data_IF_809724222826
#
_entry.id   IF_809724222826
#
_cell.length_a   1.000
_cell.length_b   1.000
_cell.length_c   1.000
_cell.angle_alpha   90.00
_cell.angle_beta   90.00
_cell.angle_gamma   90.00
#
_symmetry.space_group_name_H-M   'P 1'
#
loop_
_entity.id
_entity.type
_entity.pdbx_description
1 polymer ?
#
# COMPACT_ATOMS: atom_id res chain seq x y z
N UNK A 1 19.38 21.06 0.46
CA UNK A 1 20.03 19.82 -0.08
C UNK A 1 18.62 18.97 -0.81
N UNK A 2 18.81 18.95 -1.76
CA UNK A 2 17.76 17.63 -2.86
C UNK A 2 17.62 16.53 -2.04
N UNK A 3 17.06 16.06 -1.71
CA UNK A 3 16.52 14.47 -0.40
C UNK A 3 17.10 13.65 -1.66
N UNK A 4 17.81 12.69 -1.29
CA UNK A 4 18.36 11.64 -2.05
C UNK A 4 17.41 11.01 -1.66
N UNK A 5 16.57 9.46 -2.35
CA UNK A 5 15.78 8.67 -2.30
C UNK A 5 16.84 7.71 -1.78
N UNK A 6 16.43 7.20 -0.47
CA UNK A 6 16.32 5.76 -0.17
C UNK A 6 16.15 4.50 -0.58
N UNK A 7 16.82 3.42 -0.56
CA UNK A 7 15.77 2.07 -0.95
C UNK A 7 14.70 1.90 -0.74
N UNK A 8 14.25 2.28 0.45
CA UNK A 8 12.85 1.98 1.00
C UNK A 8 12.14 3.52 0.79
N UNK A 9 12.38 3.67 -0.24
CA UNK A 9 11.28 5.08 -0.73
C UNK A 9 11.78 4.63 -2.41
N UNK A 10 12.12 3.64 -2.78
CA UNK A 10 12.57 3.07 -4.45
C UNK A 10 11.65 1.86 -4.47
N UNK A 11 11.30 1.02 -3.09
CA UNK A 11 10.49 0.48 -3.21
C UNK A 11 9.06 0.45 -2.97
N UNK A 12 8.50 1.89 -2.58
CA UNK A 12 7.55 2.15 -1.95
C UNK A 12 6.88 3.04 -3.51
N UNK A 13 8.04 3.50 -4.39
CA UNK A 13 7.68 4.06 -5.66
C UNK A 13 7.45 3.05 -6.70
N UNK A 14 8.34 1.79 -7.03
CA UNK A 14 7.83 0.18 -7.15
C UNK A 14 6.50 -0.17 -6.97
N UNK A 15 6.54 0.37 -5.66
CA UNK A 15 5.09 -0.18 -5.22
C UNK A 15 3.65 0.56 -6.05
N UNK A 16 3.71 1.70 -5.89
CA UNK A 16 2.82 2.61 -6.92
C UNK A 16 3.10 2.53 -8.20
N UNK A 17 4.38 1.96 -8.81
CA UNK A 17 4.74 1.74 -10.07
C UNK A 17 4.01 0.59 -10.86
N UNK A 18 3.88 -0.12 -10.24
CA UNK A 18 3.09 -1.72 -9.83
C UNK A 18 1.45 -1.55 -9.81
N UNK A 19 0.92 0.18 -10.23
CA UNK A 19 -0.57 0.76 -9.96
C UNK A 19 -1.26 0.02 -8.54
N UNK A 20 -0.15 0.29 -7.21
CA UNK A 20 -0.87 0.36 -5.98
C UNK A 20 -0.85 1.23 -5.48
N UNK A 21 -2.00 2.26 -5.43
CA UNK A 21 -1.60 3.37 -4.43
C UNK A 21 -1.88 3.21 -2.93
N UNK A 22 -1.44 4.33 -2.30
CA UNK A 22 -0.87 4.30 -1.07
C UNK A 22 -0.86 5.64 -0.40
N UNK A 23 -1.61 5.83 0.90
CA UNK A 23 -1.64 6.89 1.73
C UNK A 23 -0.68 6.41 3.00
N UNK A 24 0.02 7.24 4.11
CA UNK A 24 0.89 7.30 5.17
C UNK A 24 0.67 6.35 6.12
N UNK A 25 -0.25 5.83 6.51
CA UNK A 25 -0.14 4.45 7.04
C UNK A 25 -0.01 3.30 6.44
N UNK A 26 -0.75 3.13 4.76
CA UNK A 26 -0.21 1.88 4.54
C UNK A 26 1.20 1.83 4.44
N UNK A 27 2.12 3.16 4.12
CA UNK A 27 3.04 3.01 3.96
C UNK A 27 4.36 2.83 5.15
N UNK A 28 3.33 3.55 6.16
CA UNK A 28 4.10 2.87 7.35
C UNK A 28 4.00 1.24 8.27
N UNK A 29 2.74 0.90 7.57
CA UNK A 29 3.17 -0.74 7.82
C UNK A 29 3.62 -1.79 6.55
N UNK A 30 4.01 -1.30 5.21
CA UNK A 30 4.43 -1.39 4.52
C UNK A 30 5.92 -1.33 4.21
N UNK A 31 6.85 -0.60 4.57
CA UNK A 31 8.32 0.48 3.93
C UNK A 31 8.45 0.73 4.91
N UNK A 32 8.17 1.84 6.18
CA UNK A 32 8.81 2.30 7.11
C UNK A 32 8.36 2.24 8.48
N UNK A 33 9.04 2.16 9.64
CA UNK A 33 8.97 1.73 11.01
C UNK A 33 7.54 2.86 11.70
N UNK A 34 6.99 4.33 11.18
CA UNK A 34 6.14 4.87 11.67
C UNK A 34 5.58 5.85 10.71
N UNK A 35 4.05 5.93 11.11
CA UNK A 35 3.48 6.99 10.36
C UNK A 35 3.65 8.81 10.02
N UNK A 36 4.94 9.00 11.07
CA UNK A 36 5.41 10.50 10.66
C UNK A 36 6.64 10.41 10.12
N UNK A 37 7.45 9.29 9.85
CA UNK A 37 7.99 8.78 9.12
C UNK A 37 7.57 8.49 7.57
N UNK A 38 6.78 7.34 7.40
CA UNK A 38 6.03 7.75 6.07
C UNK A 38 5.73 9.08 5.06
N UNK A 39 4.96 9.69 6.11
CA UNK A 39 4.77 11.03 5.92
C UNK A 39 5.40 11.82 5.43
N UNK A 40 6.74 12.14 5.83
CA UNK A 40 7.84 12.65 5.61
C UNK A 40 8.36 12.49 4.07
N UNK A 41 8.78 11.04 4.30
CA UNK A 41 9.23 10.34 3.01
C UNK A 41 8.39 10.66 2.20
N UNK A 42 7.04 10.23 1.75
CA UNK A 42 5.37 10.47 1.00
C UNK A 42 5.47 12.20 0.17
N UNK A 43 6.26 12.78 1.26
CA UNK A 43 5.67 14.36 0.65
C UNK A 43 7.58 14.84 0.19
N UNK A 44 8.10 14.14 0.44
CA UNK A 44 9.90 14.51 -0.05
C UNK A 44 10.08 13.78 -1.25
N UNK A 45 9.10 12.41 -1.61
CA UNK A 45 9.31 11.43 -3.26
C UNK A 45 8.06 12.25 -3.91
N UNK A 46 6.60 12.83 -3.41
CA UNK A 46 6.14 13.89 -3.92
C UNK A 46 7.01 15.05 -4.67
N UNK A 47 7.50 15.67 -3.83
CA UNK A 47 8.72 16.72 -4.12
C UNK A 47 9.06 16.52 -5.28
N UNK A 48 10.11 15.88 -5.41
CA UNK A 48 11.14 15.32 -6.38
C UNK A 48 10.16 14.84 -7.28
N UNK A 49 8.89 14.73 -7.75
CA UNK A 49 8.08 14.23 -8.70
C UNK A 49 7.58 13.31 -9.02
N UNK A 50 7.91 12.12 -8.54
CA UNK A 50 8.13 10.95 -8.44
C UNK A 50 6.70 10.29 -8.19
N UNK A 51 6.15 11.03 -7.43
CA UNK A 51 4.71 10.69 -7.39
C UNK A 51 3.45 11.84 -7.19
N UNK A 52 2.51 11.53 -7.68
CA UNK A 52 1.34 12.22 -7.69
C UNK A 52 0.80 12.19 -6.41
N UNK A 53 -0.07 13.24 -5.58
CA UNK A 53 -0.95 12.57 -4.56
C UNK A 53 -2.31 13.36 -5.00
N UNK A 54 -3.45 12.78 -4.43
CA UNK A 54 -4.36 13.04 -4.26
C UNK A 54 -5.14 14.90 -3.66
N UNK A 55 -5.85 15.55 -4.26
CA UNK A 55 -6.15 16.68 -3.57
C UNK A 55 -7.13 16.61 -2.38
N UNK A 56 -7.14 17.46 -0.90
CA UNK A 56 -8.05 17.11 0.36
C UNK A 56 -8.54 18.18 -0.02
N UNK A 57 -10.18 17.17 0.32
CA UNK A 57 -11.58 17.70 0.17
C UNK A 57 -11.70 17.95 1.51
N UNK A 58 -11.39 17.46 2.43
CA UNK A 58 -11.84 18.39 3.85
C UNK A 58 -10.36 18.67 4.84
N UNK A 59 -10.68 18.90 6.07
CA UNK A 59 -9.11 18.68 7.02
C UNK A 59 -9.18 17.06 7.36
N UNK A 60 -7.91 16.88 7.63
CA UNK A 60 -7.72 15.60 8.10
C UNK A 60 -7.66 14.84 7.17
N UNK A 61 -8.12 14.34 6.11
CA UNK A 61 -8.11 13.56 4.83
C UNK A 61 -6.94 13.08 4.71
N UNK A 62 -6.14 12.13 5.05
CA UNK A 62 -4.71 11.58 4.10
C UNK A 62 -5.05 11.44 2.88
N UNK A 63 -3.63 12.11 2.59
CA UNK A 63 -3.24 11.69 1.15
C UNK A 63 -3.13 10.41 0.56
N UNK A 64 -3.46 10.26 -0.23
CA UNK A 64 -2.84 9.09 -1.69
C UNK A 64 -2.55 9.16 -2.44
N UNK A 65 -0.86 9.21 -2.41
CA UNK A 65 -0.15 9.07 -3.33
C UNK A 65 0.05 7.73 -4.24
N UNK A 66 0.11 8.33 -5.75
CA UNK A 66 -0.02 7.71 -7.19
C UNK A 66 0.81 7.72 -7.92
N UNK A 67 1.17 6.45 -9.09
CA UNK A 67 1.53 6.72 -10.09
C UNK A 67 0.56 7.34 -11.47
N UNK A 68 -0.57 6.80 -12.02
CA UNK A 68 -1.22 7.38 -12.29
C UNK A 68 -2.74 7.28 -11.58
N UNK A 69 -3.32 8.46 -12.28
CA UNK A 69 -5.08 8.71 -11.42
C UNK A 69 -5.89 7.17 -11.90
N UNK A 70 -5.30 6.61 -13.04
CA UNK A 70 -6.73 5.43 -12.88
C UNK A 70 -6.09 4.47 -11.91
N UNK A 71 -4.59 4.99 -11.30
CA UNK A 71 -4.67 3.52 -10.28
C UNK A 71 -5.40 3.49 -8.94
N UNK A 72 -6.06 4.93 -8.67
CA UNK A 72 -6.75 5.37 -7.70
C UNK A 72 -7.68 4.73 -7.53
N UNK A 73 -8.53 3.70 -8.54
CA UNK A 73 -9.20 2.69 -8.72
C UNK A 73 -8.89 1.37 -7.51
N UNK A 74 -7.72 0.74 -7.57
CA UNK A 74 -6.57 -0.49 -6.86
C UNK A 74 -6.48 0.04 -5.39
N UNK A 75 -6.59 1.22 -4.87
CA UNK A 75 -6.69 1.57 -3.55
C UNK A 75 -6.62 0.66 -2.41
N UNK A 76 -8.52 -0.30 -2.84
CA UNK A 76 -9.27 -1.40 -1.98
C UNK A 76 -8.08 -2.32 -1.84
N UNK A 77 -6.76 -2.76 -3.04
CA UNK A 77 -6.04 -4.01 -2.92
C UNK A 77 -4.71 -3.15 -1.92
N UNK A 78 -4.25 -2.51 -1.77
CA UNK A 78 -3.62 -1.59 -1.13
C UNK A 78 -3.43 -1.50 0.37
N UNK A 79 -5.48 -1.34 0.83
CA UNK A 79 -5.77 -1.48 1.88
C UNK A 79 -5.98 -2.66 3.04
N UNK A 80 -6.18 -3.80 1.50
CA UNK A 80 -6.16 -4.88 2.17
C UNK A 80 -4.94 -5.87 2.45
N UNK A 81 -3.97 -4.58 2.05
CA UNK A 81 -2.41 -5.67 2.31
C UNK A 81 -2.19 -4.57 3.94
N UNK A 82 -2.54 -3.81 3.94
CA UNK A 82 -2.54 -2.87 5.04
C UNK A 82 -3.21 -3.53 5.96
N UNK A 83 -4.65 -3.87 6.18
CA UNK A 83 -5.42 -4.48 7.18
C UNK A 83 -4.79 -6.11 7.41
N UNK A 84 -4.18 -7.12 6.45
CA UNK A 84 -3.67 -8.32 6.58
C UNK A 84 -2.40 -8.09 7.59
N UNK A 85 -1.46 -6.84 6.95
CA UNK A 85 -0.47 -6.58 7.82
C UNK A 85 -0.77 -5.80 9.51
N UNK A 86 -1.72 -5.12 9.56
CA UNK A 86 -1.95 -4.58 10.88
C UNK A 86 -3.28 -5.61 11.88
N UNK A 87 -3.34 -6.67 11.43
CA UNK A 87 -4.07 -8.14 11.64
C UNK A 87 -2.74 -8.84 12.44
N UNK A 88 -1.59 -8.59 11.78
CA UNK A 88 -0.35 -8.93 12.66
C UNK A 88 0.04 -10.67 11.26
N UNK A 89 -0.37 -10.97 10.06
CA UNK A 89 0.32 -11.78 9.15
C UNK A 89 1.88 -10.98 9.02
N UNK A 90 2.50 -11.75 8.50
CA UNK A 90 3.37 -11.63 7.59
C UNK A 90 3.33 -11.35 6.37
N UNK A 91 3.52 -10.75 5.39
CA UNK A 91 3.66 -10.72 3.88
C UNK A 91 4.93 -10.98 3.65
N UNK A 92 4.77 -12.31 2.76
CA UNK A 92 6.32 -12.89 2.42
C UNK A 92 6.42 -12.09 1.24
N UNK A 93 5.68 -12.42 0.61
CA UNK A 93 5.60 -11.62 -1.04
C UNK A 93 3.96 -11.13 -1.95
N UNK A 94 4.45 -10.50 -2.94
CA UNK A 94 2.80 -9.95 -3.06
C UNK A 94 3.29 -9.68 -4.42
N UNK A 95 2.01 -9.68 -5.68
CA UNK A 95 2.67 -9.11 -6.55
C UNK A 95 0.93 -8.88 -7.47
N UNK A 96 1.23 -7.90 -8.09
CA UNK A 96 -0.39 -7.08 -8.75
C UNK A 96 -0.16 -7.04 -10.52
N UNK A 97 -0.90 -7.71 -11.15
CA UNK A 97 -0.94 -8.01 -12.40
C UNK A 97 -2.40 -7.92 -12.89
N UNK A 98 -3.06 -7.12 -14.32
CA UNK A 98 -3.83 -7.58 -14.85
C UNK A 98 -5.20 -7.75 -13.37
N UNK A 99 -5.13 -6.23 -12.75
CA UNK A 99 -6.30 -6.35 -11.55
C UNK A 99 -6.35 -7.44 -11.01
N UNK A 100 -5.04 -7.79 -10.70
CA UNK A 100 -4.98 -9.47 -9.44
C UNK A 100 -4.29 -8.83 -8.53
N UNK A 101 -4.25 -8.97 -7.21
CA UNK A 101 -3.54 -9.07 -6.26
C UNK A 101 -3.41 -10.70 -5.60
N UNK A 102 -1.76 -10.84 -5.93
CA UNK A 102 -1.99 -12.14 -5.30
C UNK A 102 -0.51 -11.98 -4.11
N UNK A 103 -0.58 -12.76 -3.34
CA UNK A 103 0.11 -12.55 -2.09
C UNK A 103 0.31 -13.87 -1.26
N UNK A 104 1.21 -14.42 -0.49
CA UNK A 104 1.56 -15.35 0.49
C UNK A 104 1.87 -14.75 1.60
N UNK A 105 0.87 -15.04 2.57
CA UNK A 105 1.12 -14.35 4.11
C UNK A 105 1.06 -15.78 5.15
N UNK A 106 1.58 -15.07 6.47
CA UNK A 106 2.00 -16.46 7.17
C UNK A 106 1.52 -15.42 8.34
N UNK A 107 1.21 -16.39 9.59
CA UNK A 107 0.52 -15.94 10.69
C UNK A 107 0.81 -17.11 11.65
N UNK A 108 1.56 -16.78 12.87
CA UNK A 108 1.70 -18.39 13.63
C UNK A 108 2.81 -19.50 13.11
N UNK A 109 1.81 -20.42 12.28
CA UNK A 109 2.41 -21.43 12.07
C UNK A 109 1.62 -21.70 10.73
N UNK A 110 0.84 -20.53 10.42
CA UNK A 110 -0.17 -21.75 9.06
C UNK A 110 0.38 -20.38 7.98
N UNK A 111 0.09 -20.77 6.54
CA UNK A 111 0.60 -20.51 5.13
C UNK A 111 -0.83 -20.01 4.13
N UNK A 112 -0.95 -18.97 4.04
CA UNK A 112 -2.37 -19.15 3.15
C UNK A 112 -1.38 -17.78 1.54
N UNK A 113 -2.07 -18.75 0.66
CA UNK A 113 -2.39 -17.90 -0.42
C UNK A 113 -3.15 -17.10 -0.90
N UNK A 114 -3.17 -15.80 -1.01
CA UNK A 114 -4.41 -14.93 -1.90
C UNK A 114 -4.13 -14.68 -2.84
N UNK A 115 -6.11 -14.47 -3.71
CA UNK A 115 -5.98 -14.20 -5.17
C UNK A 115 -6.97 -13.11 -5.15
N UNK A 116 -6.73 -11.95 -4.81
CA UNK A 116 -7.96 -10.86 -4.70
C UNK A 116 -8.38 -9.83 -6.13
N UNK A 117 -9.22 -9.97 -6.61
CA UNK A 117 -9.83 -8.99 -7.27
C UNK A 117 -10.53 -8.24 -6.63
N UNK A 118 -11.10 -7.14 -6.95
CA UNK A 118 -12.08 -6.45 -6.40
C UNK A 118 -13.86 -6.82 -6.02
N UNK A 119 -13.83 -8.05 -7.02
CA UNK A 119 -14.92 -8.60 -6.77
C UNK A 119 -15.43 -9.37 -5.72
N UNK A 120 -14.13 -10.41 -5.20
CA UNK A 120 -14.00 -11.65 -4.47
C UNK A 120 -13.20 -10.43 -2.80
N UNK A 121 -12.85 -9.17 -2.46
CA UNK A 121 -12.34 -8.92 -1.53
C UNK A 121 -13.09 -9.36 -0.27
N UNK A 122 -14.39 -8.69 -0.30
CA UNK A 122 -15.46 -9.18 1.06
C UNK A 122 -15.02 -10.33 1.18
N UNK A 123 -15.29 -11.42 0.42
CA UNK A 123 -14.86 -13.16 0.89
C UNK A 123 -13.20 -13.04 1.95
N UNK A 124 -12.32 -12.27 0.87
CA UNK A 124 -10.87 -12.55 1.67
C UNK A 124 -10.79 -11.98 3.02
N UNK A 125 -11.60 -11.03 2.76
CA UNK A 125 -11.63 -10.21 4.62
C UNK A 125 -12.29 -11.12 5.45
N UNK A 126 -13.05 -11.71 5.22
CA UNK A 126 -14.53 -12.58 5.86
C UNK A 126 -13.41 -14.01 6.12
N UNK A 127 -12.74 -14.65 5.26
CA UNK A 127 -11.75 -16.01 5.60
C UNK A 127 -10.84 -15.43 6.27
N UNK A 128 -10.11 -14.52 6.52
CA UNK A 128 -9.04 -14.14 7.07
C UNK A 128 -9.24 -13.44 8.33
N UNK A 129 -10.87 -13.26 8.54
CA UNK A 129 -11.45 -12.37 10.04
C UNK A 129 -10.47 -10.53 9.92
N UNK A 130 -10.38 -10.36 8.97
CA UNK A 130 -10.22 -8.77 8.29
C UNK A 130 -11.36 -7.96 9.01
N UNK A 131 -10.82 -7.04 9.77
CA UNK A 131 -11.60 -5.94 9.89
C UNK A 131 -12.37 -4.95 9.03
#
# INVERSE_FOLDING_TARGET
MKGQLTKRDINLIEYCLAHLPINSDIAAALFYPNKYIAQRRLTTIHNLKQLKRTERLVVNQPYIYYSDKKDLKNYPFSQLLYDIRSDGFEIETYHFEDELLTATIHKENESYKINATLQNLPQIYKRLSLK
#
